data_IF_187519067225
#
_entry.id   IF_187519067225
#
_cell.length_a   1.000
_cell.length_b   1.000
_cell.length_c   1.000
_cell.angle_alpha   90.00
_cell.angle_beta   90.00
_cell.angle_gamma   90.00
#
_symmetry.space_group_name_H-M   'P 1'
#
loop_
_entity.id
_entity.type
_entity.pdbx_description
1 polymer ?
#
# COMPACT_ATOMS: atom_id res chain seq x y z
N UNK A 1 -45.17 83.15 -23.18
CA UNK A 1 -45.98 81.99 -23.86
C UNK A 1 -44.97 80.81 -24.28
N UNK A 2 -44.09 80.16 -23.60
CA UNK A 2 -43.40 80.39 -21.92
C UNK A 2 -44.47 79.21 -21.68
N UNK A 3 -44.02 77.74 -21.06
CA UNK A 3 -44.75 76.87 -20.42
C UNK A 3 -45.19 75.79 -21.03
N UNK A 4 -44.62 75.29 -22.57
CA UNK A 4 -45.91 73.99 -22.49
C UNK A 4 -44.40 72.90 -23.18
N UNK A 5 -43.34 72.98 -23.80
CA UNK A 5 -42.62 72.30 -24.15
C UNK A 5 -41.49 71.64 -23.51
N UNK A 6 -41.02 71.84 -22.06
CA UNK A 6 -40.20 71.08 -21.39
C UNK A 6 -41.40 70.02 -20.37
N UNK A 7 -42.78 70.31 -20.24
CA UNK A 7 -42.82 68.77 -19.56
C UNK A 7 -43.32 67.49 -20.72
N UNK A 8 -42.70 67.50 -22.01
CA UNK A 8 -42.74 66.51 -22.97
C UNK A 8 -41.49 65.43 -22.59
N UNK A 9 -40.23 66.01 -22.01
CA UNK A 9 -39.18 65.41 -22.31
C UNK A 9 -38.58 64.39 -20.78
N UNK A 10 -39.40 65.40 -19.19
CA UNK A 10 -39.03 64.62 -18.30
C UNK A 10 -40.25 63.05 -18.37
N UNK A 11 -41.10 63.02 -19.38
CA UNK A 11 -42.03 62.00 -19.08
C UNK A 11 -40.89 60.61 -19.75
N UNK A 12 -39.93 61.09 -20.97
CA UNK A 12 -39.76 59.39 -21.23
C UNK A 12 -38.60 59.06 -20.59
N UNK A 13 -38.05 59.90 -19.22
CA UNK A 13 -36.63 59.58 -18.81
C UNK A 13 -36.96 58.74 -17.78
N UNK A 14 -38.13 58.94 -17.12
CA UNK A 14 -39.05 58.44 -16.15
C UNK A 14 -39.19 56.18 -16.65
N UNK A 15 -39.39 56.18 -17.93
CA UNK A 15 -39.94 55.14 -18.22
C UNK A 15 -38.63 54.12 -18.62
N UNK A 16 -37.01 54.51 -18.78
CA UNK A 16 -36.11 53.55 -18.04
C UNK A 16 -35.14 53.16 -16.95
N UNK A 17 -35.69 53.35 -16.03
CA UNK A 17 -35.85 53.12 -14.76
C UNK A 17 -36.98 52.50 -13.92
N UNK A 18 -37.25 51.12 -14.61
CA UNK A 18 -37.14 49.92 -13.77
C UNK A 18 -38.03 48.74 -14.83
N UNK A 19 -36.43 48.08 -15.34
CA UNK A 19 -36.32 46.74 -15.57
C UNK A 19 -35.23 46.38 -15.21
N UNK A 20 -34.65 46.91 -14.09
CA UNK A 20 -33.84 45.99 -13.33
C UNK A 20 -34.67 44.57 -13.46
N UNK A 21 -34.16 43.50 -14.18
CA UNK A 21 -34.65 42.24 -14.02
C UNK A 21 -33.98 41.72 -12.75
N UNK A 22 -34.02 42.10 -11.52
CA UNK A 22 -33.90 41.22 -10.30
C UNK A 22 -33.44 39.97 -11.08
N UNK A 23 -32.35 39.63 -11.16
CA UNK A 23 -31.86 37.86 -11.53
C UNK A 23 -32.21 37.01 -10.27
N UNK A 24 -33.85 36.55 -10.80
CA UNK A 24 -34.50 36.06 -9.36
C UNK A 24 -33.06 34.52 -9.44
N UNK A 25 -32.16 34.69 -8.05
CA UNK A 25 -31.14 34.00 -7.83
C UNK A 25 -31.62 32.42 -8.06
N UNK A 26 -31.19 31.59 -9.16
CA UNK A 26 -31.83 30.25 -9.53
C UNK A 26 -31.68 29.14 -8.75
N UNK A 27 -32.32 28.31 -8.21
CA UNK A 27 -32.29 27.38 -6.67
C UNK A 27 -31.23 26.96 -7.28
N UNK A 28 -30.66 26.23 -6.07
CA UNK A 28 -29.23 25.87 -6.16
C UNK A 28 -29.33 24.87 -5.30
N UNK A 29 -28.90 23.43 -5.91
CA UNK A 29 -28.63 22.26 -4.82
C UNK A 29 -28.32 21.44 -4.86
N UNK A 30 -27.71 20.31 -3.47
CA UNK A 30 -26.87 19.69 -3.53
C UNK A 30 -26.99 18.21 -3.18
N UNK A 31 -27.01 17.19 -3.92
CA UNK A 31 -27.24 15.92 -2.79
C UNK A 31 -26.00 15.01 -2.97
N UNK A 32 -25.93 14.43 -1.73
CA UNK A 32 -24.12 13.48 -1.80
C UNK A 32 -24.67 12.22 -1.51
N UNK A 33 -24.16 11.37 -2.01
CA UNK A 33 -24.12 10.17 -1.66
C UNK A 33 -22.91 9.33 -2.18
N UNK A 34 -22.09 7.99 -0.89
CA UNK A 34 -21.12 6.96 -1.51
C UNK A 34 -21.67 6.69 -2.93
N UNK A 35 -20.22 6.76 -3.68
CA UNK A 35 -20.27 6.07 -4.97
C UNK A 35 -20.44 4.54 -4.89
N UNK A 36 -20.23 3.92 -3.82
CA UNK A 36 -20.06 2.62 -3.36
C UNK A 36 -21.02 2.02 -2.26
N UNK A 37 -21.77 1.38 -1.92
CA UNK A 37 -22.62 0.71 -0.97
C UNK A 37 -22.62 -0.64 -0.69
N UNK A 38 -22.01 -0.46 0.45
CA UNK A 38 -22.63 -2.30 0.81
C UNK A 38 -23.88 -2.99 0.71
N UNK A 39 -24.32 -4.17 0.40
CA UNK A 39 -25.62 -4.42 0.08
C UNK A 39 -26.01 -5.12 1.12
N UNK A 40 -27.45 -4.82 1.34
CA UNK A 40 -28.02 -4.61 2.95
C UNK A 40 -27.67 -3.92 3.52
N UNK A 41 -26.86 -2.82 3.67
CA UNK A 41 -26.38 -2.25 4.54
C UNK A 41 -27.61 -1.03 4.90
N UNK A 42 -27.46 -0.26 6.03
CA UNK A 42 -27.92 0.84 6.24
C UNK A 42 -27.29 2.04 5.80
N UNK A 43 -27.44 2.75 4.42
CA UNK A 43 -27.08 3.64 3.60
C UNK A 43 -27.55 5.15 3.77
N UNK A 44 -26.53 5.79 4.01
CA UNK A 44 -26.70 7.81 4.04
C UNK A 44 -26.62 8.23 3.02
N UNK A 45 -27.74 9.20 2.65
CA UNK A 45 -27.32 10.48 1.48
C UNK A 45 -27.95 11.85 2.52
N UNK A 46 -26.92 12.45 1.59
CA UNK A 46 -27.33 14.08 2.16
C UNK A 46 -28.12 15.26 0.97
N UNK A 47 -28.94 16.01 1.39
CA UNK A 47 -29.74 16.60 0.38
C UNK A 47 -29.54 18.20 0.95
N UNK A 48 -28.97 19.14 0.39
CA UNK A 48 -28.95 20.37 0.51
C UNK A 48 -29.58 21.30 -0.69
N UNK A 49 -30.49 22.53 -0.03
CA UNK A 49 -31.88 22.87 -0.87
C UNK A 49 -31.24 24.25 -0.83
N UNK A 50 -30.80 25.36 -1.37
CA UNK A 50 -30.62 26.65 -1.30
C UNK A 50 -31.21 27.44 -2.12
N UNK A 51 -31.86 28.99 -1.48
CA UNK A 51 -32.40 29.66 -2.30
C UNK A 51 -33.34 29.30 -3.31
N UNK A 52 -34.62 28.82 -2.97
CA UNK A 52 -35.58 28.38 -3.77
C UNK A 52 -36.87 29.45 -4.32
N UNK A 53 -36.83 29.55 -5.68
CA UNK A 53 -37.35 30.56 -6.67
C UNK A 53 -38.78 29.97 -5.99
N UNK A 54 -39.39 28.90 -5.18
CA UNK A 54 -40.67 29.30 -5.09
C UNK A 54 -40.83 27.71 -4.21
N UNK A 55 -42.11 26.76 -4.00
CA UNK A 55 -42.55 25.54 -3.69
C UNK A 55 -41.42 25.21 -4.94
N UNK A 56 -40.83 24.05 -4.22
CA UNK A 56 -40.07 23.07 -4.90
C UNK A 56 -39.96 22.01 -4.65
N UNK A 57 -40.87 20.88 -5.19
CA UNK A 57 -40.59 19.53 -4.64
C UNK A 57 -39.48 18.55 -5.35
N UNK A 58 -38.54 17.85 -4.37
CA UNK A 58 -37.36 17.25 -4.48
C UNK A 58 -37.40 15.92 -4.51
N UNK A 59 -37.55 15.39 -5.50
CA UNK A 59 -37.49 13.74 -5.50
C UNK A 59 -36.26 12.45 -5.46
N UNK A 60 -35.95 11.82 -4.85
CA UNK A 60 -34.79 11.13 -5.06
C UNK A 60 -35.12 9.72 -5.47
N UNK A 61 -34.80 9.40 -6.23
CA UNK A 61 -35.39 7.85 -6.83
C UNK A 61 -33.51 6.90 -6.79
N UNK A 62 -33.94 5.18 -6.27
CA UNK A 62 -32.97 4.40 -6.51
C UNK A 62 -33.89 3.53 -7.67
N UNK A 63 -32.93 3.90 -8.72
CA UNK A 63 -33.66 3.02 -10.11
C UNK A 63 -32.69 1.69 -10.54
N UNK A 64 -32.92 0.28 -10.35
CA UNK A 64 -32.97 -0.73 -10.70
C UNK A 64 -32.98 -1.00 -11.84
N UNK A 65 -32.53 -2.28 -13.21
CA UNK A 65 -33.59 -2.96 -14.36
C UNK A 65 -35.00 -3.47 -13.40
N UNK A 66 -34.95 -4.07 -12.57
CA UNK A 66 -36.36 -4.42 -12.31
C UNK A 66 -37.14 -3.44 -11.35
N UNK A 67 -36.81 -2.44 -10.70
CA UNK A 67 -37.85 -1.84 -10.00
C UNK A 67 -37.04 -0.13 -9.79
N UNK A 68 -38.17 0.62 -9.40
CA UNK A 68 -37.54 2.02 -9.04
C UNK A 68 -38.14 2.17 -7.57
N UNK A 69 -37.24 2.38 -6.46
CA UNK A 69 -37.75 3.14 -5.51
C UNK A 69 -37.61 4.43 -4.82
N UNK A 70 -38.75 4.87 -4.14
CA UNK A 70 -38.09 6.55 -4.19
C UNK A 70 -37.63 6.47 -2.45
N UNK A 71 -36.44 6.86 -2.57
CA UNK A 71 -36.38 6.87 -1.47
C UNK A 71 -36.21 8.47 -0.45
N UNK A 72 -36.45 9.54 -0.90
CA UNK A 72 -37.12 10.62 -0.59
C UNK A 72 -38.03 11.48 -1.57
N UNK A 73 -38.96 12.28 -0.64
CA UNK A 73 -39.86 13.22 -1.47
C UNK A 73 -39.83 14.41 -0.44
N UNK A 74 -39.74 15.29 -0.69
CA UNK A 74 -40.20 16.72 -0.05
C UNK A 74 -40.33 17.69 -0.82
N UNK A 75 -41.26 18.60 -0.26
CA UNK A 75 -41.53 19.72 -0.65
C UNK A 75 -41.44 21.08 -0.01
N UNK A 76 -40.76 21.91 -0.53
CA UNK A 76 -39.96 23.08 0.62
C UNK A 76 -40.17 24.12 -0.37
N UNK A 77 -40.19 25.29 0.02
CA UNK A 77 -40.21 27.12 -0.52
C UNK A 77 -39.10 27.44 0.33
N UNK A 78 -38.59 26.73 1.44
CA UNK A 78 -37.32 27.56 2.00
C UNK A 78 -36.55 26.04 2.08
N UNK A 79 -35.27 26.97 2.37
CA UNK A 79 -34.03 26.15 2.45
C UNK A 79 -33.57 25.25 3.73
N UNK A 80 -33.26 23.76 3.37
CA UNK A 80 -33.54 23.07 3.96
C UNK A 80 -31.98 22.26 3.86
N UNK A 81 -31.79 21.75 4.68
CA UNK A 81 -30.25 20.62 4.80
C UNK A 81 -30.72 19.42 5.64
N UNK A 82 -30.76 17.83 4.98
CA UNK A 82 -31.34 16.96 5.98
C UNK A 82 -30.98 15.68 4.77
N UNK A 83 -30.58 14.70 6.10
CA UNK A 83 -29.95 13.43 5.64
C UNK A 83 -30.94 12.29 6.09
N UNK A 84 -31.01 11.41 5.09
CA UNK A 84 -31.82 10.16 4.69
C UNK A 84 -31.08 9.28 4.90
N UNK A 85 -31.42 7.69 5.91
CA UNK A 85 -30.63 6.80 5.67
C UNK A 85 -31.70 5.90 4.98
N UNK A 86 -31.22 4.72 4.53
CA UNK A 86 -31.77 3.48 3.50
C UNK A 86 -31.30 2.49 4.06
N UNK A 87 -32.16 1.23 3.51
CA UNK A 87 -31.70 0.33 3.70
C UNK A 87 -31.32 -0.08 2.39
N UNK A 88 -29.93 -0.56 2.05
CA UNK A 88 -29.64 -0.83 0.90
C UNK A 88 -30.03 -2.39 -0.10
N UNK A 89 -30.13 -2.30 -1.03
CA UNK A 89 -30.59 -3.59 -1.77
C UNK A 89 -29.97 -4.67 -1.59
N UNK A 90 -30.34 -6.47 -1.44
CA UNK A 90 -29.02 -7.32 -1.16
C UNK A 90 -28.84 -7.71 -2.73
N UNK A 91 -27.97 -7.40 -3.18
CA UNK A 91 -27.08 -7.92 -4.30
C UNK A 91 -26.10 -8.02 -4.44
N UNK A 92 -25.72 -9.25 -5.20
CA UNK A 92 -24.12 -9.58 -5.33
C UNK A 92 -23.03 -8.28 -5.52
N UNK A 93 -23.72 -7.92 -6.82
CA UNK A 93 -22.88 -6.51 -7.36
C UNK A 93 -24.05 -5.90 -8.50
N UNK A 94 -24.21 -4.92 -7.95
CA UNK A 94 -24.95 -4.07 -9.25
C UNK A 94 -24.62 -3.08 -9.45
N UNK A 95 -24.93 -2.19 -10.78
CA UNK A 95 -24.88 -0.75 -10.78
C UNK A 95 -26.30 -0.28 -10.83
N UNK A 96 -26.76 0.97 -10.14
CA UNK A 96 -28.01 1.42 -10.20
C UNK A 96 -27.81 3.10 -10.31
N UNK A 97 -29.06 3.26 -11.07
CA UNK A 97 -29.28 4.79 -11.31
C UNK A 97 -29.83 5.53 -10.23
N UNK A 98 -28.64 6.59 -9.38
CA UNK A 98 -29.62 7.27 -8.29
C UNK A 98 -30.06 8.39 -9.04
N UNK A 99 -31.54 9.11 -9.41
CA UNK A 99 -32.03 9.93 -9.77
C UNK A 99 -32.48 10.95 -8.90
N UNK A 100 -32.09 12.13 -9.17
CA UNK A 100 -32.31 13.50 -8.44
C UNK A 100 -33.45 14.43 -9.42
N UNK A 101 -34.77 14.80 -9.00
CA UNK A 101 -35.63 15.41 -9.48
C UNK A 101 -36.04 16.60 -8.79
N UNK A 102 -35.98 17.29 -9.25
CA UNK A 102 -36.27 19.06 -8.75
C UNK A 102 -37.28 19.59 -9.69
N UNK A 103 -38.62 19.98 -8.76
CA UNK A 103 -39.61 20.31 -9.67
C UNK A 103 -40.38 21.33 -9.01
N UNK A 104 -40.76 22.84 -9.73
CA UNK A 104 -41.08 23.78 -9.30
C UNK A 104 -42.01 24.45 -10.67
N UNK A 105 -42.36 25.27 -10.31
CA UNK A 105 -43.32 26.24 -11.55
C UNK A 105 -42.67 26.53 -12.81
N UNK A 106 -41.49 27.43 -11.87
CA UNK A 106 -40.33 27.55 -13.17
C UNK A 106 -38.94 27.20 -13.59
N UNK A 107 -38.98 25.91 -12.48
CA UNK A 107 -37.47 25.23 -12.51
C UNK A 107 -38.06 23.77 -12.27
N UNK A 108 -36.90 22.98 -13.37
CA UNK A 108 -36.96 21.80 -13.30
C UNK A 108 -35.42 21.50 -13.70
N UNK A 109 -35.28 19.67 -12.80
CA UNK A 109 -33.81 19.82 -12.61
C UNK A 109 -33.92 18.09 -12.62
N UNK A 110 -33.15 17.24 -13.67
CA UNK A 110 -33.06 16.36 -13.41
C UNK A 110 -31.46 15.12 -13.95
N UNK A 111 -31.40 14.97 -13.16
CA UNK A 111 -29.50 14.55 -12.78
C UNK A 111 -29.87 12.93 -12.00
N UNK A 112 -28.92 12.33 -12.83
CA UNK A 112 -28.42 10.86 -12.20
C UNK A 112 -27.32 10.26 -12.45
N UNK A 113 -27.00 9.86 -11.49
CA UNK A 113 -25.37 9.15 -10.51
C UNK A 113 -25.56 8.01 -10.90
N UNK A 114 -24.67 7.19 -11.26
CA UNK A 114 -24.51 5.30 -11.11
C UNK A 114 -23.99 5.24 -9.82
N UNK A 115 -24.70 4.59 -8.97
CA UNK A 115 -24.28 4.07 -7.69
C UNK A 115 -23.82 2.24 -7.82
N UNK A 116 -22.68 1.96 -7.00
CA UNK A 116 -21.99 0.84 -7.35
C UNK A 116 -22.42 -0.13 -5.62
N UNK A 117 -24.14 -1.36 -5.46
CA UNK A 117 -24.22 -1.97 -4.65
C UNK A 117 -23.46 -3.44 -5.18
N UNK A 118 -22.71 -3.77 -3.81
CA UNK A 118 -22.30 -4.75 -3.91
C UNK A 118 -22.35 -5.59 -2.36
N UNK A 119 -22.40 -6.92 -2.16
CA UNK A 119 -22.11 -7.86 -1.02
C UNK A 119 -20.79 -7.22 -0.88
N UNK A 120 -20.16 -6.53 0.54
CA UNK A 120 -19.01 -7.15 1.46
C UNK A 120 -18.16 -8.05 0.76
N UNK A 121 -16.87 -7.45 0.32
CA UNK A 121 -16.26 -8.52 -0.38
C UNK A 121 -15.18 -9.16 1.37
N UNK A 122 -15.29 -10.46 1.32
CA UNK A 122 -14.57 -10.92 2.88
C UNK A 122 -13.16 -11.32 2.05
N UNK A 123 -12.32 -11.37 3.09
CA UNK A 123 -10.84 -11.84 2.83
C UNK A 123 -10.61 -12.83 3.49
N UNK A 124 -9.66 -14.19 3.50
CA UNK A 124 -10.11 -15.63 3.94
C UNK A 124 -8.01 -15.23 3.97
N UNK A 125 -8.05 -16.13 5.54
CA UNK A 125 -6.25 -16.18 5.62
C UNK A 125 -5.69 -18.13 5.68
N UNK A 126 -5.20 -18.02 5.47
CA UNK A 126 -4.57 -19.39 5.73
C UNK A 126 -3.49 -19.10 6.69
N UNK A 127 -3.34 -19.99 7.56
CA UNK A 127 -2.31 -20.02 8.80
C UNK A 127 -2.18 -21.31 9.30
N UNK A 128 -1.17 -21.51 9.37
CA UNK A 128 -0.34 -22.96 9.90
C UNK A 128 0.18 -22.93 11.16
N UNK A 129 0.47 -24.30 12.16
CA UNK A 129 1.02 -23.35 13.56
C UNK A 129 2.47 -23.10 13.15
N UNK A 130 2.97 -24.07 12.15
CA UNK A 130 4.74 -23.59 12.06
C UNK A 130 4.94 -23.19 10.35
N UNK A 131 5.73 -23.11 10.07
CA UNK A 131 6.00 -22.81 8.67
C UNK A 131 6.46 -23.95 8.35
N UNK A 132 7.62 -25.22 8.87
CA UNK A 132 8.20 -25.93 8.52
C UNK A 132 8.10 -27.17 9.50
N UNK A 133 7.94 -28.52 8.90
CA UNK A 133 7.14 -29.94 9.84
C UNK A 133 8.33 -30.66 8.77
N UNK A 134 8.27 -31.69 10.25
CA UNK A 134 9.29 -33.02 10.21
C UNK A 134 8.21 -33.79 9.71
N UNK A 135 8.66 -34.64 8.35
CA UNK A 135 8.01 -35.99 8.16
C UNK A 135 7.25 -36.96 9.68
N UNK A 136 6.16 -37.36 9.62
CA UNK A 136 5.54 -38.07 10.80
C UNK A 136 4.73 -36.98 11.34
N UNK A 137 4.73 -35.48 11.64
CA UNK A 137 4.15 -34.50 12.43
C UNK A 137 2.86 -34.20 11.77
N UNK A 138 1.79 -33.98 12.83
CA UNK A 138 0.57 -33.60 12.40
C UNK A 138 0.63 -31.65 12.05
N UNK A 139 0.24 -31.42 11.33
CA UNK A 139 0.27 -29.97 10.35
C UNK A 139 -1.40 -29.85 10.94
N UNK A 140 -1.34 -28.52 11.59
CA UNK A 140 -2.14 -27.77 12.12
C UNK A 140 -2.69 -26.77 11.33
N UNK A 141 -3.59 -26.43 10.89
CA UNK A 141 -4.07 -25.10 10.32
C UNK A 141 -5.00 -24.59 10.84
N UNK A 142 -5.18 -22.99 10.45
CA UNK A 142 -6.90 -22.33 10.62
C UNK A 142 -7.08 -21.55 9.48
N UNK A 143 -8.12 -21.71 8.87
CA UNK A 143 -8.96 -20.98 7.59
C UNK A 143 -9.95 -19.83 8.36
N UNK A 144 -9.67 -18.23 8.21
CA UNK A 144 -10.43 -17.21 8.71
C UNK A 144 -10.81 -16.91 7.62
N UNK A 145 -11.99 -15.92 7.42
CA UNK A 145 -12.59 -15.51 6.38
C UNK A 145 -13.08 -14.10 7.72
N UNK A 146 -12.97 -12.85 7.30
CA UNK A 146 -12.74 -11.72 7.99
C UNK A 146 -13.23 -10.72 7.12
N UNK A 147 -14.68 -9.64 6.91
CA UNK A 147 -15.17 -8.63 6.35
C UNK A 147 -14.42 -6.82 6.36
N UNK A 148 -14.68 -6.36 5.41
CA UNK A 148 -13.90 -5.07 5.21
C UNK A 148 -13.48 -4.67 6.74
N UNK A 149 -14.09 -4.82 7.76
CA UNK A 149 -13.98 -4.01 9.29
C UNK A 149 -13.43 -5.18 10.30
N UNK A 150 -12.23 -6.43 9.64
CA UNK A 150 -11.64 -6.88 10.04
C UNK A 150 -12.42 -8.03 11.16
N UNK A 151 -13.96 -8.57 10.96
CA UNK A 151 -14.56 -8.81 11.79
C UNK A 151 -14.60 -10.06 11.11
N UNK A 152 -14.60 -11.43 12.05
CA UNK A 152 -15.21 -13.01 11.18
C UNK A 152 -16.34 -12.76 10.52
N UNK A 153 -16.24 -13.28 9.23
CA UNK A 153 -17.18 -13.69 8.59
C UNK A 153 -17.68 -15.15 8.18
N UNK A 154 -19.09 -14.90 7.81
CA UNK A 154 -19.38 -16.55 7.57
C UNK A 154 -18.65 -16.77 6.22
N UNK A 155 -18.44 -17.85 6.29
CA UNK A 155 -17.84 -18.31 4.97
C UNK A 155 -18.16 -19.71 4.69
N UNK A 156 -18.77 -20.39 3.54
CA UNK A 156 -18.41 -21.64 3.13
C UNK A 156 -17.34 -21.58 2.26
N UNK A 157 -16.74 -22.72 2.61
CA UNK A 157 -15.26 -23.35 1.56
C UNK A 157 -15.89 -24.48 1.09
N UNK A 158 -16.04 -24.87 -0.35
CA UNK A 158 -16.56 -25.37 -1.01
C UNK A 158 -15.24 -26.48 -1.02
N UNK A 159 -14.32 -26.41 -1.15
CA UNK A 159 -13.24 -27.65 -1.20
C UNK A 159 -12.07 -27.24 -0.44
N UNK A 160 -11.58 -27.47 0.76
CA UNK A 160 -10.02 -27.26 1.53
C UNK A 160 -9.49 -28.51 0.78
N UNK A 161 -8.07 -28.43 0.45
CA UNK A 161 -7.56 -29.66 -0.48
C UNK A 161 -5.93 -29.19 0.30
N UNK A 162 -5.06 -30.14 0.72
CA UNK A 162 -3.90 -30.22 0.85
C UNK A 162 -2.80 -31.31 -0.13
N UNK A 163 -1.92 -30.32 -0.32
CA UNK A 163 -1.39 -31.10 -1.66
C UNK A 163 0.48 -31.18 -1.78
N UNK A 164 1.09 -32.73 -1.81
CA UNK A 164 2.03 -32.97 -1.94
C UNK A 164 3.32 -31.42 -2.86
N UNK A 165 4.62 -31.95 -2.59
CA UNK A 165 5.34 -31.22 -3.15
C UNK A 165 5.52 -31.97 -4.73
N UNK A 166 4.58 -32.61 -5.54
CA UNK A 166 3.98 -33.11 -6.51
C UNK A 166 2.65 -32.86 -6.97
N UNK A 167 2.02 -31.40 -6.30
CA UNK A 167 1.18 -31.40 -6.71
C UNK A 167 -0.53 -32.34 -6.76
N UNK A 168 0.11 -33.83 -5.67
CA UNK A 168 -0.87 -34.46 -5.31
C UNK A 168 -2.11 -34.35 -4.54
N UNK A 169 -2.83 -34.42 -4.72
CA UNK A 169 -4.14 -33.78 -3.06
C UNK A 169 -3.72 -35.31 -2.22
N UNK A 170 -3.50 -34.84 -1.00
CA UNK A 170 -3.03 -35.73 0.14
C UNK A 170 -4.21 -35.62 1.04
N UNK A 171 -4.59 -33.94 1.12
CA UNK A 171 -5.93 -34.46 2.00
C UNK A 171 -7.14 -33.15 1.35
N UNK A 172 -8.31 -33.89 2.01
CA UNK A 172 -9.76 -33.19 1.57
C UNK A 172 -10.64 -33.11 2.59
N UNK A 173 -11.21 -31.70 2.28
CA UNK A 173 -12.25 -31.33 3.43
C UNK A 173 -13.40 -30.60 2.70
N UNK A 174 -14.72 -30.90 2.25
CA UNK A 174 -15.79 -30.51 1.44
C UNK A 174 -16.84 -29.57 2.07
N UNK A 175 -17.15 -28.43 1.40
CA UNK A 175 -18.15 -27.86 2.52
C UNK A 175 -17.93 -27.42 4.06
N UNK A 176 -16.86 -27.67 4.05
CA UNK A 176 -16.28 -26.98 5.36
C UNK A 176 -17.00 -25.00 5.30
N UNK A 177 -17.66 -24.97 6.99
CA UNK A 177 -17.70 -23.62 7.08
C UNK A 177 -17.35 -23.31 8.33
N UNK A 178 -16.95 -21.66 8.40
CA UNK A 178 -16.41 -21.20 9.56
C UNK A 178 -17.46 -20.68 10.79
N UNK A 179 -19.01 -21.29 10.16
CA UNK A 179 -19.86 -20.53 11.56
C UNK A 179 -19.70 -19.16 12.20
N UNK A 180 -19.47 -18.25 11.47
CA UNK A 180 -18.53 -16.45 11.60
C UNK A 180 -17.74 -16.89 13.12
N UNK A 181 -17.03 -18.09 13.17
CA UNK A 181 -15.53 -18.54 14.03
C UNK A 181 -14.54 -18.65 13.02
N UNK A 182 -13.63 -19.51 13.86
CA UNK A 182 -12.24 -19.86 13.38
C UNK A 182 -12.32 -21.35 13.25
N UNK A 183 -12.29 -21.68 11.55
CA UNK A 183 -12.35 -23.23 10.65
C UNK A 183 -10.81 -23.64 11.29
N UNK A 184 -10.98 -24.39 12.22
CA UNK A 184 -9.49 -25.48 12.19
C UNK A 184 -9.58 -26.93 11.95
N UNK A 185 -8.61 -27.33 11.26
CA UNK A 185 -8.36 -28.09 10.75
C UNK A 185 -6.84 -29.14 11.37
N UNK A 186 -6.64 -30.08 10.36
CA UNK A 186 -5.34 -31.09 10.74
C UNK A 186 -5.64 -32.16 10.22
N UNK A 187 -4.28 -31.93 9.58
CA UNK A 187 -3.71 -33.44 9.09
C UNK A 187 -2.19 -34.05 9.37
N UNK A 188 -2.24 -35.30 9.28
CA UNK A 188 -1.10 -35.84 9.67
C UNK A 188 -0.16 -36.38 8.52
N UNK A 189 0.74 -35.50 8.15
CA UNK A 189 1.96 -36.40 7.54
C UNK A 189 2.27 -37.71 7.56
N UNK A 190 2.50 -38.83 6.74
CA UNK A 190 3.21 -40.10 6.40
C UNK A 190 4.76 -40.00 7.25
N UNK A 191 5.14 -41.07 7.80
CA UNK A 191 6.55 -40.82 8.62
C UNK A 191 7.69 -40.77 7.07
N UNK A 192 7.18 -41.23 6.23
CA UNK A 192 8.19 -41.21 4.85
C UNK A 192 7.50 -40.18 4.11
N UNK A 193 7.04 -39.08 4.73
CA UNK A 193 6.39 -37.76 3.91
C UNK A 193 7.96 -37.23 2.78
N UNK A 194 7.30 -36.64 2.02
CA UNK A 194 8.48 -36.01 0.80
C UNK A 194 9.30 -35.06 1.41
N UNK A 195 10.45 -34.69 1.12
CA UNK A 195 10.95 -32.88 1.90
C UNK A 195 10.41 -32.45 0.37
N UNK A 196 9.93 -31.62 1.02
CA UNK A 196 9.59 -30.30 -0.22
C UNK A 196 8.40 -29.05 0.45
N UNK A 197 8.25 -28.59 -0.49
CA UNK A 197 6.91 -27.63 -0.13
C UNK A 197 5.55 -28.14 -0.60
N UNK A 198 4.66 -27.88 0.46
CA UNK A 198 3.72 -28.51 0.71
C UNK A 198 2.23 -26.80 0.59
N UNK A 199 1.41 -27.53 -0.48
CA UNK A 199 -0.11 -26.01 -0.40
C UNK A 199 -0.74 -26.84 0.27
N UNK A 200 -1.48 -25.73 1.20
CA UNK A 200 -3.19 -26.28 1.26
C UNK A 200 -3.38 -24.80 0.48
N UNK A 201 -4.49 -25.67 0.06
CA UNK A 201 -5.11 -24.35 -1.45
C UNK A 201 -7.21 -24.61 -0.53
N UNK A 202 -7.67 -23.37 -0.73
CA UNK A 202 -9.03 -23.42 -0.31
C UNK A 202 -9.80 -22.57 -1.30
N UNK A 203 -10.89 -23.59 -1.98
CA UNK A 203 -11.90 -22.65 -3.01
C UNK A 203 -13.23 -22.36 -2.28
N UNK A 204 -13.46 -20.98 -2.94
CA UNK A 204 -14.96 -20.36 -2.86
C UNK A 204 -15.39 -19.87 -3.66
N UNK A 205 -16.17 -20.83 -4.58
CA UNK A 205 -16.95 -20.63 -6.14
C UNK A 205 -15.49 -20.66 -6.43
N UNK A 206 -15.36 -19.27 -7.63
CA UNK A 206 -14.30 -18.95 -8.55
C UNK A 206 -13.24 -18.47 -7.70
N UNK A 207 -13.02 -18.04 -6.40
CA UNK A 207 -12.24 -17.85 -5.64
C UNK A 207 -11.02 -19.12 -4.79
N UNK A 208 -10.02 -18.82 -5.32
CA UNK A 208 -8.81 -19.61 -4.56
C UNK A 208 -7.55 -18.88 -3.72
N UNK A 209 -7.36 -19.50 -2.47
CA UNK A 209 -6.39 -18.48 -2.09
C UNK A 209 -5.30 -20.39 -1.90
N UNK A 210 -4.31 -20.04 -1.52
CA UNK A 210 -3.07 -20.91 -1.26
C UNK A 210 -2.34 -20.67 0.14
N UNK A 211 -2.03 -21.14 1.05
CA UNK A 211 -0.86 -21.19 1.80
C UNK A 211 0.31 -22.15 1.67
N UNK A 212 1.75 -21.62 1.75
CA UNK A 212 2.60 -23.26 1.23
C UNK A 212 3.13 -22.93 3.00
N UNK A 213 3.50 -23.99 2.82
CA UNK A 213 4.48 -24.71 4.18
C UNK A 213 5.49 -25.48 3.48
N UNK A 214 6.58 -25.51 4.54
CA UNK A 214 7.67 -26.60 3.93
C UNK A 214 7.79 -28.30 4.58
N UNK A 215 7.88 -29.27 4.19
CA UNK A 215 8.35 -30.35 5.05
C UNK A 215 9.75 -30.94 4.79
N UNK A 216 10.60 -30.71 5.66
CA UNK A 216 11.75 -30.84 5.70
C UNK A 216 12.77 -31.77 6.90
N UNK A 217 13.64 -32.62 7.23
CA UNK A 217 14.28 -33.02 8.07
C UNK A 217 15.12 -32.06 8.78
N UNK A 218 14.73 -31.31 9.72
CA UNK A 218 15.93 -30.45 10.38
C UNK A 218 16.05 -30.79 11.53
N UNK A 219 17.21 -30.67 12.06
CA UNK A 219 17.42 -30.60 13.61
C UNK A 219 17.31 -29.24 14.03
N UNK A 220 16.67 -29.19 15.32
CA UNK A 220 16.24 -27.83 15.67
C UNK A 220 17.69 -27.01 16.17
N UNK A 221 18.08 -25.70 15.55
CA UNK A 221 19.39 -25.00 15.95
C UNK A 221 19.54 -24.80 17.32
N UNK A 222 20.24 -25.30 18.08
CA UNK A 222 20.62 -25.39 19.27
C UNK A 222 20.85 -23.87 19.69
N UNK A 223 20.98 -22.79 19.04
CA UNK A 223 21.82 -21.70 18.51
C UNK A 223 20.87 -20.54 18.28
N UNK A 224 20.70 -19.44 17.76
CA UNK A 224 20.21 -18.28 17.12
C UNK A 224 21.49 -17.25 16.58
N UNK A 225 21.57 -16.79 14.81
CA UNK A 225 22.85 -16.45 14.77
C UNK A 225 22.34 -14.88 13.86
N UNK A 226 22.30 -13.70 14.97
CA UNK A 226 21.81 -12.00 14.41
C UNK A 226 23.00 -11.80 13.48
N UNK A 227 22.49 -11.21 11.89
CA UNK A 227 23.19 -10.40 11.57
C UNK A 227 23.01 -9.09 12.00
N UNK A 228 23.10 -8.02 12.50
CA UNK A 228 23.24 -6.99 13.06
C UNK A 228 24.13 -5.70 11.72
N UNK A 229 23.32 -4.78 10.90
CA UNK A 229 23.75 -4.52 9.41
C UNK A 229 22.88 -3.59 9.26
N UNK A 230 22.83 -2.11 9.16
CA UNK A 230 21.96 -1.72 8.40
C UNK A 230 21.27 -2.10 6.63
N UNK A 231 20.07 -1.70 6.74
CA UNK A 231 19.17 -2.27 5.85
C UNK A 231 19.48 -1.57 4.38
N UNK A 232 20.15 -0.27 4.49
CA UNK A 232 20.60 0.46 3.41
C UNK A 232 21.86 0.78 3.74
N UNK A 233 23.14 1.05 2.45
CA UNK A 233 24.03 1.20 2.48
C UNK A 233 24.68 2.01 1.49
N UNK A 234 25.43 3.31 1.47
CA UNK A 234 25.67 4.31 0.50
C UNK A 234 26.97 3.75 -0.21
N UNK A 235 26.41 3.99 -1.80
CA UNK A 235 27.53 3.61 -2.64
C UNK A 235 29.34 4.23 -2.21
N UNK A 236 29.22 5.38 -1.77
CA UNK A 236 30.06 5.98 -1.38
C UNK A 236 30.70 6.26 0.18
N UNK A 237 30.14 5.27 0.60
CA UNK A 237 30.98 5.11 2.22
C UNK A 237 31.94 4.20 2.32
N UNK A 238 32.77 4.60 2.76
CA UNK A 238 34.54 3.53 3.01
C UNK A 238 34.13 2.79 3.46
N UNK A 239 33.45 2.20 4.65
CA UNK A 239 33.26 1.21 4.64
C UNK A 239 32.07 0.38 5.29
N UNK A 240 31.60 -1.24 4.95
CA UNK A 240 30.49 -1.04 5.80
C UNK A 240 30.51 -2.16 7.01
N UNK A 241 30.27 -1.72 8.17
CA UNK A 241 30.23 -2.69 9.23
C UNK A 241 28.81 -3.54 9.33
N UNK A 242 29.56 -4.89 9.73
CA UNK A 242 28.76 -6.06 10.05
C UNK A 242 28.72 -6.63 11.43
N UNK A 243 27.99 -6.44 12.80
CA UNK A 243 27.83 -6.88 13.76
C UNK A 243 27.03 -8.34 14.09
N UNK A 244 27.73 -9.73 13.45
CA UNK A 244 27.49 -10.95 13.84
C UNK A 244 27.61 -11.61 15.86
N UNK A 245 26.36 -11.93 15.71
CA UNK A 245 26.23 -12.55 16.93
C UNK A 245 25.75 -14.26 17.04
N UNK A 246 25.86 -14.61 18.02
CA UNK A 246 25.62 -15.86 18.35
C UNK A 246 24.98 -15.96 20.02
N UNK A 247 23.62 -16.76 20.40
CA UNK A 247 23.07 -16.81 21.45
C UNK A 247 22.30 -18.25 21.22
N UNK A 248 22.68 -18.83 22.31
CA UNK A 248 21.93 -20.40 22.74
C UNK A 248 19.98 -20.24 22.84
N UNK A 249 19.61 -20.85 23.04
CA UNK A 249 18.38 -20.63 23.13
C UNK A 249 17.94 -20.54 24.44
N UNK A 250 18.53 -20.37 25.21
CA UNK A 250 18.45 -20.44 26.75
C UNK A 250 19.18 -18.95 27.20
N UNK A 251 19.63 -17.71 25.52
CA UNK A 251 20.35 -16.91 26.17
C UNK A 251 21.79 -16.54 25.99
N UNK A 252 22.77 -18.17 26.26
CA UNK A 252 23.99 -17.47 26.64
C UNK A 252 24.70 -17.12 25.76
N UNK A 253 25.83 -16.45 25.80
CA UNK A 253 26.93 -16.91 24.33
C UNK A 253 27.04 -17.79 23.46
N UNK A 254 27.28 -17.52 22.44
CA UNK A 254 27.66 -18.86 21.87
C UNK A 254 29.82 -18.32 21.74
N UNK A 255 30.49 -19.09 22.25
CA UNK A 255 31.47 -19.32 21.47
C UNK A 255 32.11 -20.04 20.29
N UNK A 256 32.96 -19.45 19.28
CA UNK A 256 33.23 -19.83 18.06
C UNK A 256 33.87 -19.17 17.43
N UNK A 257 34.01 -19.74 15.97
CA UNK A 257 34.26 -18.92 14.90
C UNK A 257 33.20 -18.43 14.11
N UNK A 258 33.43 -17.08 13.34
CA UNK A 258 32.35 -16.55 12.72
C UNK A 258 33.35 -16.03 11.67
N UNK A 259 32.42 -16.92 10.90
CA UNK A 259 32.60 -15.72 8.98
C UNK A 259 31.86 -15.30 8.61
N UNK A 260 32.22 -14.38 7.90
CA UNK A 260 31.32 -13.64 6.83
C UNK A 260 32.01 -13.71 5.51
N UNK A 261 31.03 -14.08 4.94
CA UNK A 261 30.96 -13.34 3.01
C UNK A 261 29.77 -12.34 2.82
N UNK A 262 30.79 -11.43 2.54
CA UNK A 262 29.81 -10.05 1.41
C UNK A 262 30.03 -10.10 0.32
N UNK A 263 29.36 -10.61 -1.02
CA UNK A 263 29.40 -10.39 -2.21
C UNK A 263 28.29 -9.13 -2.83
N UNK A 264 28.46 -8.42 -3.97
CA UNK A 264 27.73 -7.65 -4.67
C UNK A 264 27.10 -8.43 -5.92
N UNK A 265 26.15 -9.42 -6.31
CA UNK A 265 25.89 -10.04 -7.24
C UNK A 265 25.62 -9.14 -8.69
N UNK A 266 26.09 -9.59 -9.69
CA UNK A 266 25.90 -9.42 -11.17
C UNK A 266 24.96 -9.25 -11.69
N UNK A 267 23.95 -8.35 -12.47
CA UNK A 267 22.58 -8.55 -13.19
C UNK A 267 22.65 -9.24 -14.10
N UNK A 268 22.20 -10.42 -13.82
CA UNK A 268 21.71 -11.42 -15.06
C UNK A 268 21.53 -11.17 -16.35
N UNK A 269 20.19 -10.23 -15.95
CA UNK A 269 19.48 -9.94 -17.63
C UNK A 269 20.53 -9.72 -18.59
N UNK A 270 21.41 -8.88 -18.56
CA UNK A 270 22.03 -8.26 -19.43
C UNK A 270 23.39 -9.30 -20.30
N UNK A 271 23.56 -10.65 -19.59
CA UNK A 271 24.86 -11.18 -20.01
C UNK A 271 23.58 -12.82 -20.45
N UNK A 272 24.16 -12.49 -22.06
CA UNK A 272 24.47 -13.14 -22.80
C UNK A 272 23.31 -14.36 -23.46
N UNK A 273 22.73 -13.86 -24.82
CA UNK A 273 22.60 -15.19 -25.79
C UNK A 273 23.63 -15.71 -26.01
N UNK A 274 24.06 -16.69 -25.23
CA UNK A 274 25.21 -17.51 -25.76
C UNK A 274 24.64 -18.81 -24.83
N UNK A 275 24.49 -19.56 -26.64
CA UNK A 275 24.34 -21.15 -26.33
C UNK A 275 25.07 -21.74 -25.94
N UNK A 276 25.42 -22.44 -24.71
CA UNK A 276 26.34 -23.26 -24.33
C UNK A 276 26.05 -24.69 -23.63
N UNK A 277 26.28 -25.88 -23.76
CA UNK A 277 26.26 -26.92 -23.04
C UNK A 277 26.87 -26.86 -21.90
N UNK A 278 25.93 -27.99 -21.00
CA UNK A 278 26.28 -28.39 -19.46
C UNK A 278 27.55 -28.17 -19.05
N UNK A 279 28.50 -28.29 -19.43
CA UNK A 279 29.61 -28.44 -18.61
C UNK A 279 30.63 -27.05 -18.34
N UNK A 280 30.04 -25.62 -18.59
CA UNK A 280 30.59 -24.33 -18.29
C UNK A 280 29.92 -23.84 -16.71
N UNK A 281 29.27 -24.32 -16.26
CA UNK A 281 28.42 -23.88 -15.30
C UNK A 281 29.52 -23.29 -14.01
N UNK A 282 30.21 -24.52 -14.14
CA UNK A 282 31.43 -24.31 -12.69
C UNK A 282 32.03 -23.05 -13.05
N UNK A 283 32.38 -22.50 -14.07
CA UNK A 283 33.11 -21.05 -14.51
C UNK A 283 32.31 -19.67 -14.14
N UNK A 284 30.70 -20.17 -14.27
CA UNK A 284 29.84 -18.94 -13.91
C UNK A 284 29.77 -18.37 -12.24
N UNK A 285 30.21 -19.34 -11.68
CA UNK A 285 30.12 -19.11 -10.40
C UNK A 285 31.71 -18.66 -9.84
N UNK A 286 32.44 -18.91 -10.70
CA UNK A 286 33.77 -17.99 -10.55
C UNK A 286 33.99 -16.91 -11.42
N UNK A 287 32.92 -16.45 -11.92
CA UNK A 287 32.50 -14.89 -12.15
C UNK A 287 31.41 -14.57 -11.41
N UNK A 288 31.46 -15.32 -9.76
CA UNK A 288 30.47 -14.81 -8.77
C UNK A 288 30.62 -12.77 -8.45
N UNK A 289 29.85 -12.30 -8.64
CA UNK A 289 30.11 -10.63 -8.60
C UNK A 289 31.05 -10.44 -6.93
N UNK A 290 31.50 -9.41 -7.04
CA UNK A 290 32.83 -8.87 -6.36
C UNK A 290 32.05 -9.43 -4.52
N UNK A 291 33.04 -10.60 -3.99
CA UNK A 291 33.07 -11.14 -2.38
C UNK A 291 34.39 -11.16 -1.97
N UNK A 292 34.12 -11.02 -0.59
CA UNK A 292 35.27 -10.53 0.38
C UNK A 292 34.99 -11.22 1.54
N UNK A 293 35.37 -12.48 1.92
CA UNK A 293 35.11 -13.06 3.51
C UNK A 293 36.37 -12.83 4.34
N UNK A 294 35.72 -12.70 5.34
CA UNK A 294 36.43 -12.40 6.76
C UNK A 294 36.16 -13.39 7.86
N UNK A 295 36.93 -13.92 8.53
CA UNK A 295 37.19 -14.76 9.59
C UNK A 295 37.87 -14.52 11.29
N UNK A 296 37.09 -14.10 12.12
CA UNK A 296 37.11 -13.35 13.48
C UNK A 296 36.43 -14.68 14.25
N UNK A 297 37.39 -14.70 15.64
CA UNK A 297 36.70 -15.56 16.64
C UNK A 297 35.70 -14.37 17.35
N UNK A 298 34.57 -15.14 17.98
CA UNK A 298 33.64 -14.59 18.58
C UNK A 298 34.31 -13.92 20.13
N UNK A 299 33.62 -12.75 20.69
CA UNK A 299 34.15 -12.19 21.90
C UNK A 299 33.81 -12.93 22.99
N UNK A 300 33.59 -12.65 24.38
CA UNK A 300 32.77 -13.19 25.19
C UNK A 300 31.42 -12.91 25.46
N UNK A 301 31.07 -11.94 24.31
CA UNK A 301 29.49 -11.67 24.16
C UNK A 301 28.74 -12.35 23.38
N UNK A 302 29.86 -13.64 22.39
CA UNK A 302 29.59 -14.05 21.67
C UNK A 302 29.25 -13.71 20.02
N UNK A 303 30.54 -12.38 19.58
CA UNK A 303 30.00 -11.51 18.76
C UNK A 303 30.92 -11.16 18.36
N UNK A 304 30.70 -11.03 16.92
CA UNK A 304 32.34 -10.73 16.59
C UNK A 304 31.60 -9.45 15.43
N UNK A 305 32.64 -7.95 15.41
CA UNK A 305 32.32 -6.96 14.15
C UNK A 305 33.45 -7.07 13.18
N UNK A 306 32.84 -7.07 11.69
CA UNK A 306 33.28 -6.86 10.41
C UNK A 306 33.40 -5.72 10.54
N UNK A 307 34.55 -5.14 9.73
CA UNK A 307 34.65 -3.86 8.57
C UNK A 307 34.81 -4.01 6.84
N UNK A 308 33.96 -3.93 6.23
CA UNK A 308 34.14 -4.10 5.03
C UNK A 308 34.55 -3.07 3.98
N UNK A 309 35.54 -2.87 3.41
CA UNK A 309 35.89 -1.71 2.48
C UNK A 309 34.78 -1.74 1.74
N UNK A 310 34.13 -0.78 1.20
CA UNK A 310 33.14 -0.47 0.09
C UNK A 310 33.94 -0.58 -1.37
N UNK A 311 35.17 0.19 -1.46
CA UNK A 311 35.34 0.13 -2.75
C UNK A 311 35.90 -1.11 -3.10
N UNK A 312 35.82 -2.55 -2.76
CA UNK A 312 35.94 -3.80 -3.02
C UNK A 312 35.24 -3.86 -3.53
N UNK A 313 33.62 -3.92 -3.37
CA UNK A 313 32.30 -4.06 -4.36
C UNK A 313 31.69 -3.32 -5.29
N UNK A 314 32.80 -2.03 -5.76
CA UNK A 314 31.92 -0.94 -6.61
C UNK A 314 33.45 -0.90 -7.38
N UNK A 315 34.59 -1.64 -7.54
CA UNK A 315 35.98 -1.89 -7.98
C UNK A 315 35.46 -2.22 -9.74
N UNK A 316 34.17 -2.85 -10.22
CA UNK A 316 33.77 -3.35 -11.02
C UNK A 316 32.19 -2.36 -11.82
N UNK A 317 32.67 -1.58 -12.66
CA UNK A 317 31.50 -0.70 -13.33
C UNK A 317 30.23 -1.31 -13.94
N UNK A 318 30.93 -2.43 -14.80
CA UNK A 318 29.91 -2.98 -15.83
C UNK A 318 28.75 -4.01 -15.31
N UNK A 319 27.66 -3.51 -14.56
CA UNK A 319 26.63 -5.09 -14.41
C UNK A 319 26.34 -5.52 -13.34
N UNK A 320 26.78 -5.05 -12.10
CA UNK A 320 26.60 -5.26 -10.62
C UNK A 320 25.04 -4.81 -10.25
N UNK A 321 24.53 -5.68 -9.40
CA UNK A 321 23.18 -5.06 -9.03
C UNK A 321 23.16 -4.57 -7.54
N UNK A 322 22.17 -3.42 -7.18
CA UNK A 322 22.43 -2.15 -6.37
C UNK A 322 21.97 -3.31 -4.78
N UNK A 323 22.70 -4.26 -4.56
CA UNK A 323 22.26 -5.07 -3.03
C UNK A 323 23.74 -5.93 -3.06
N UNK A 324 24.02 -6.01 -1.43
CA UNK A 324 25.07 -6.85 -1.28
C UNK A 324 24.31 -7.78 -0.65
N UNK A 325 24.43 -9.20 -0.84
CA UNK A 325 24.27 -10.38 -0.32
C UNK A 325 25.14 -10.70 0.65
N UNK A 326 25.35 -10.72 2.28
CA UNK A 326 25.68 -11.29 3.47
C UNK A 326 25.33 -12.40 3.28
N UNK A 327 25.94 -13.68 3.60
CA UNK A 327 26.29 -15.11 4.34
C UNK A 327 26.94 -14.86 5.72
N UNK A 328 26.45 -14.84 6.71
CA UNK A 328 27.39 -14.74 7.50
C UNK A 328 26.91 -16.81 7.97
N UNK A 329 28.47 -17.59 9.03
CA UNK A 329 28.69 -18.63 9.73
C UNK A 329 28.76 -18.52 10.67
N UNK A 330 28.01 -19.44 11.55
CA UNK A 330 29.20 -19.08 12.65
C UNK A 330 29.03 -20.97 13.10
N UNK A 331 30.22 -20.95 13.46
CA UNK A 331 30.48 -22.75 14.07
C UNK A 331 30.45 -22.99 15.59
N UNK A 332 30.51 -23.83 16.28
CA UNK A 332 30.11 -23.60 17.72
C UNK A 332 31.33 -24.95 18.39
N UNK A 333 32.21 -23.70 18.99
CA UNK A 333 33.54 -24.24 19.90
C UNK A 333 33.13 -25.66 20.64
N UNK A 334 33.56 -26.73 20.40
CA UNK A 334 34.06 -27.72 21.11
C UNK A 334 32.56 -29.04 20.15
N UNK A 335 31.49 -28.15 19.68
CA UNK A 335 30.58 -29.10 18.73
C UNK A 335 30.82 -29.67 17.10
N UNK A 336 31.52 -28.16 17.03
CA UNK A 336 31.71 -27.66 15.00
C UNK A 336 30.72 -27.93 13.87
N UNK A 337 29.31 -27.74 15.38
CA UNK A 337 28.37 -27.38 14.63
C UNK A 337 28.21 -25.91 13.94
N UNK A 338 27.60 -25.71 12.72
CA UNK A 338 27.53 -24.71 12.06
C UNK A 338 26.19 -24.43 11.58
N UNK A 339 26.14 -22.93 12.25
CA UNK A 339 24.46 -22.55 11.25
C UNK A 339 24.94 -21.12 10.72
N UNK A 340 24.34 -21.09 9.37
CA UNK A 340 24.48 -19.33 8.33
C UNK A 340 23.32 -18.89 8.78
N UNK A 341 23.31 -17.81 8.43
CA UNK A 341 22.56 -16.62 8.60
C UNK A 341 22.52 -15.74 6.91
N UNK A 342 21.88 -15.80 6.42
CA UNK A 342 21.62 -14.45 5.28
C UNK A 342 20.74 -13.22 5.58
N UNK A 343 21.46 -12.10 4.90
CA UNK A 343 20.76 -11.14 5.38
C UNK A 343 20.89 -10.06 3.55
N UNK A 344 20.18 -9.59 2.96
CA UNK A 344 20.35 -8.80 1.85
C UNK A 344 20.48 -7.40 2.29
N UNK A 345 21.03 -6.35 1.50
CA UNK A 345 21.45 -4.95 2.11
C UNK A 345 21.44 -3.96 0.74
N UNK A 346 20.35 -2.86 0.70
CA UNK A 346 20.37 -2.28 -0.70
C UNK A 346 21.61 -1.06 -0.47
N UNK A 347 21.86 -1.04 -1.82
CA UNK A 347 23.27 0.27 -2.39
C UNK A 347 22.57 1.40 -2.61
N UNK A 348 22.23 2.16 -1.67
CA UNK A 348 21.81 3.56 -2.06
C UNK A 348 22.64 4.38 -2.95
N UNK A 349 22.14 4.91 -4.48
CA UNK A 349 23.14 6.08 -4.74
C UNK A 349 22.57 7.56 -4.18
N UNK A 350 20.97 7.67 -3.73
CA UNK A 350 20.44 8.89 -3.00
C UNK A 350 21.77 9.21 -1.75
N UNK A 351 22.30 10.21 -2.16
CA UNK A 351 22.95 11.34 -1.11
C UNK A 351 22.24 11.88 0.05
N UNK A 352 21.23 12.02 -0.19
CA UNK A 352 20.05 12.89 0.35
C UNK A 352 18.73 13.09 -0.23
N UNK A 353 17.84 13.95 0.29
CA UNK A 353 16.49 14.24 -0.52
C UNK A 353 16.48 15.75 -0.14
N UNK A 354 15.56 16.19 -0.88
CA UNK A 354 14.94 17.78 -1.12
C UNK A 354 13.38 17.52 -1.03
N UNK A 355 12.98 17.93 -0.18
CA UNK A 355 11.47 17.96 0.04
C UNK A 355 10.25 19.05 0.68
N UNK A 356 9.23 18.86 -0.32
CA UNK A 356 8.15 20.23 0.55
C UNK A 356 7.90 19.69 1.69
N UNK A 357 7.83 20.48 2.88
CA UNK A 357 7.02 20.72 3.78
C UNK A 357 6.13 22.03 3.64
N UNK A 358 4.83 21.62 4.60
CA UNK A 358 3.76 22.59 4.77
C UNK A 358 3.84 23.26 3.55
N UNK A 359 3.55 22.97 2.38
CA UNK A 359 2.74 22.87 1.14
C UNK A 359 1.91 22.87 0.41
N UNK A 360 0.65 23.71 0.61
CA UNK A 360 -0.69 23.68 0.12
C UNK A 360 -0.87 22.98 -1.53
N UNK A 361 -1.57 21.84 -1.32
CA UNK A 361 -1.34 21.08 -2.51
C UNK A 361 -2.51 21.47 -3.29
N UNK A 362 -3.35 22.33 -2.95
CA UNK A 362 -4.52 23.74 -3.57
C UNK A 362 -4.39 24.86 -2.87
N UNK A 363 -4.75 25.79 -3.86
CA UNK A 363 -4.30 27.30 -3.41
C UNK A 363 -5.19 28.01 -4.68
N UNK A 364 -5.33 29.75 -4.16
CA UNK A 364 -6.46 30.17 -4.93
C UNK A 364 -5.50 31.01 -6.40
N UNK A 365 -5.76 30.89 -7.31
CA UNK A 365 -5.72 31.75 -8.38
C UNK A 365 -5.12 33.30 -7.93
N UNK A 366 -4.12 33.78 -7.28
CA UNK A 366 -3.98 35.18 -7.24
C UNK A 366 -3.04 34.66 -5.53
N UNK A 367 -3.43 33.97 -4.74
CA UNK A 367 -2.92 34.04 -3.62
C UNK A 367 -1.29 33.70 -3.50
N UNK A 368 -0.72 34.24 -2.37
CA UNK A 368 0.56 33.93 -2.53
C UNK A 368 0.72 32.18 -1.68
N UNK A 369 1.60 31.51 -2.19
CA UNK A 369 2.25 30.13 -2.00
C UNK A 369 3.65 30.22 -1.11
N UNK A 370 3.09 29.65 0.29
CA UNK A 370 4.05 30.22 1.25
C UNK A 370 4.59 28.54 1.31
N UNK A 371 5.46 28.28 1.38
CA UNK A 371 5.95 26.77 1.84
C UNK A 371 7.16 26.42 2.01
N UNK A 372 7.94 25.25 2.83
CA UNK A 372 9.12 25.33 3.20
C UNK A 372 9.58 24.06 2.37
N UNK A 373 10.69 24.39 2.32
CA UNK A 373 11.63 23.21 1.49
C UNK A 373 12.63 22.49 2.68
N UNK A 374 12.61 21.36 2.75
CA UNK A 374 13.86 20.60 3.99
C UNK A 374 14.75 19.75 2.91
N UNK A 375 16.14 20.03 3.39
CA UNK A 375 17.11 19.25 2.60
C UNK A 375 17.66 18.77 3.82
N UNK A 376 17.77 16.79 3.28
CA UNK A 376 18.31 16.06 4.31
C UNK A 376 19.19 15.37 3.66
N UNK A 377 20.35 14.86 4.53
CA UNK A 377 21.24 13.73 4.01
C UNK A 377 20.59 12.11 4.03
N UNK A 378 21.31 11.32 3.47
CA UNK A 378 20.45 10.12 3.29
C UNK A 378 20.16 9.40 4.68
N UNK A 379 20.64 10.03 6.24
CA UNK A 379 20.86 9.67 7.60
C UNK A 379 19.87 10.51 8.20
N UNK A 380 18.60 11.43 7.21
CA UNK A 380 17.83 12.38 7.84
C UNK A 380 18.72 13.68 8.20
N UNK A 381 20.08 13.31 8.64
CA UNK A 381 20.75 14.07 9.09
C UNK A 381 20.53 15.81 8.27
N UNK A 382 19.93 17.12 8.58
CA UNK A 382 19.89 18.10 8.04
C UNK A 382 21.14 18.63 7.21
N UNK A 383 20.85 19.04 5.71
CA UNK A 383 21.59 20.06 5.03
C UNK A 383 21.45 21.62 5.48
N UNK A 384 22.56 21.80 6.43
CA UNK A 384 23.00 23.07 6.33
C UNK A 384 23.44 24.01 5.50
N UNK A 385 23.21 25.45 5.55
CA UNK A 385 23.62 25.99 4.54
C UNK A 385 23.83 25.64 3.32
N UNK A 386 22.85 25.56 2.31
CA UNK A 386 23.05 25.16 1.41
C UNK A 386 22.29 25.82 0.25
N UNK A 387 22.77 25.71 -0.98
CA UNK A 387 21.94 26.45 -2.13
C UNK A 387 20.87 25.98 -2.12
N UNK A 388 19.37 26.22 -2.30
CA UNK A 388 18.76 25.58 -2.58
C UNK A 388 17.79 26.66 -3.98
N UNK A 389 17.42 25.99 -5.18
CA UNK A 389 17.01 26.53 -6.12
C UNK A 389 15.51 26.18 -6.00
N UNK A 390 14.91 27.03 -5.79
CA UNK A 390 13.47 26.85 -5.99
C UNK A 390 12.71 27.52 -8.11
N UNK A 391 12.25 26.34 -8.35
CA UNK A 391 11.40 26.51 -9.96
C UNK A 391 10.10 26.25 -10.00
N UNK A 392 9.33 26.86 -10.85
CA UNK A 392 8.07 27.00 -11.40
C UNK A 392 8.01 26.32 -12.73
N UNK A 393 7.11 25.47 -13.53
CA UNK A 393 6.39 25.21 -14.94
C UNK A 393 7.19 23.77 -15.02
N UNK A 394 6.98 23.67 -16.37
CA UNK A 394 7.46 22.05 -16.43
C UNK A 394 8.64 21.86 -16.91
N UNK A 395 9.14 20.52 -16.47
CA UNK A 395 10.67 19.88 -16.72
C UNK A 395 12.14 20.81 -17.34
N UNK A 396 11.24 20.71 -18.47
CA UNK A 396 11.60 21.32 -19.96
C UNK A 396 12.02 22.73 -20.13
N UNK A 397 11.04 23.86 -19.20
CA UNK A 397 11.05 25.11 -19.30
C UNK A 397 10.82 25.64 -17.76
N UNK A 398 11.94 25.51 -16.76
CA UNK A 398 11.70 25.81 -15.68
C UNK A 398 11.78 27.23 -15.70
N UNK A 399 11.05 28.38 -15.18
CA UNK A 399 11.02 29.44 -14.84
C UNK A 399 11.53 29.23 -13.11
N UNK A 400 12.63 30.26 -12.90
CA UNK A 400 13.62 30.27 -11.77
C UNK A 400 12.55 31.06 -10.87
N UNK A 401 12.22 30.81 -9.26
CA UNK A 401 11.54 32.01 -8.20
C UNK A 401 12.36 32.15 -7.56
N UNK A 402 12.73 31.86 -7.54
CA UNK A 402 13.90 32.16 -5.96
C UNK A 402 15.00 31.08 -5.31
N UNK A 403 16.12 31.65 -4.88
CA UNK A 403 17.46 30.86 -4.77
C UNK A 403 17.12 31.27 -3.03
N UNK A 404 17.38 29.89 -2.42
CA UNK A 404 17.13 29.57 -0.99
C UNK A 404 18.33 29.45 -0.56
N UNK A 405 18.36 29.65 1.06
CA UNK A 405 19.26 29.26 2.05
C UNK A 405 19.06 28.13 2.90
N UNK A 406 19.54 26.77 2.85
CA UNK A 406 18.60 25.65 4.34
C UNK A 406 19.16 26.72 5.88
N UNK A 407 18.69 26.56 6.85
CA UNK A 407 19.06 27.08 7.72
C UNK A 407 19.74 25.77 8.66
N UNK A 408 20.13 25.47 9.95
CA UNK A 408 20.74 24.64 11.02
C UNK A 408 20.00 23.68 11.27
N UNK A 409 18.82 23.54 10.48
CA UNK A 409 17.73 22.19 10.09
C UNK A 409 17.20 21.95 8.79
N UNK A 410 18.23 22.27 8.07
CA UNK A 410 18.57 22.08 6.80
C UNK A 410 16.82 22.70 5.81
N UNK A 411 16.29 23.39 6.34
CA UNK A 411 14.93 24.17 6.16
C UNK A 411 15.35 25.36 5.85
N UNK A 412 14.79 26.03 4.40
CA UNK A 412 14.71 27.35 4.09
C UNK A 412 12.97 27.56 3.89
N UNK A 413 12.34 28.70 3.83
CA UNK A 413 11.44 29.35 3.73
C UNK A 413 10.96 29.84 2.34
N UNK A 414 9.83 29.97 1.79
CA UNK A 414 9.72 30.95 0.26
C UNK A 414 8.04 31.38 0.72
N UNK A 415 7.50 32.41 -0.19
CA UNK A 415 6.39 32.96 -0.56
C UNK A 415 6.33 33.37 -1.49
#
# INVERSE_FOLDING_TARGET
>A
MDRLWILSCTLCVLLSWMHVDQAVAEPQYLVAIPAVIEAGAEAKFCVTLRQPSGTLVMTVTLKSREKNTTLFTHTSNEAFQTCVQFKAPLVQKEVQDFQVEVRGDTFYSKQVRKVMIRASDTFTLIQTDKPIYLPGQKVNFRVVAMDNKMRPANQLYDVIELQDPNSNRIGQWLNETSNSRILQLSYSLDTEAREGPYQIIVSMGDRKISHNFKVEKYVLPKFDVTVNISEEVLIGQEDVEAKVCAKYTYGQPVPGRVTVNVCRPINRYSSFSISLYDYDLMALWQMGGSCHTETKQADKTGCATFSFNMSIFTKMDEKLQDVLDIRAKVEEEGTGVSLPQEKRVTISYVLGKVSFINVPKIWERGSNVEGKVRAVYHNNTPVCDAPVYLFTGQLWQPRSLQNLTTDSNGVASFS
#
